data_IF_419162700506
#
_entry.id   IF_419162700506
#
_cell.length_a   1.000
_cell.length_b   1.000
_cell.length_c   1.000
_cell.angle_alpha   90.00
_cell.angle_beta   90.00
_cell.angle_gamma   90.00
#
_symmetry.space_group_name_H-M   'P 1'
#
loop_
_entity.id
_entity.type
_entity.pdbx_description
1 polymer ?
#
# COMPACT_ATOMS: atom_id res chain seq x y z
N UNK A 1 8.71 -3.88 -10.10
CA UNK A 1 7.63 -3.76 -8.92
C UNK A 1 8.84 -4.27 -7.48
N UNK A 2 8.38 -3.41 -6.45
CA UNK A 2 9.31 -3.69 -5.24
C UNK A 2 8.25 -4.81 -4.56
N UNK A 3 8.74 -5.60 -3.56
CA UNK A 3 8.41 -6.83 -2.89
C UNK A 3 7.45 -6.09 -1.67
N UNK A 4 7.94 -5.20 -0.80
CA UNK A 4 7.53 -4.56 0.58
C UNK A 4 8.09 -5.59 1.35
N UNK A 5 8.31 -5.02 2.58
CA UNK A 5 8.66 -5.37 4.09
C UNK A 5 7.62 -6.14 4.72
N UNK A 6 6.41 -6.32 5.03
CA UNK A 6 5.17 -6.59 5.77
C UNK A 6 4.59 -7.19 4.62
N UNK A 7 3.99 -8.87 5.41
CA UNK A 7 3.21 -9.66 4.62
C UNK A 7 2.02 -9.66 5.18
N UNK A 8 0.92 -9.89 4.53
CA UNK A 8 -0.42 -10.59 5.38
C UNK A 8 -0.57 -11.92 5.72
N UNK A 9 -1.22 -12.52 6.33
CA UNK A 9 -1.02 -13.64 6.72
C UNK A 9 -1.73 -14.50 5.40
N UNK A 10 -1.45 -14.39 4.15
CA UNK A 10 -1.69 -15.44 3.42
C UNK A 10 -0.22 -15.57 2.75
N UNK A 11 1.16 -14.90 3.17
CA UNK A 11 2.09 -14.14 2.74
C UNK A 11 2.19 -13.39 1.70
N UNK A 12 1.16 -12.87 1.56
CA UNK A 12 1.23 -11.72 0.35
C UNK A 12 2.24 -10.76 0.77
N UNK A 13 3.08 -9.71 0.09
CA UNK A 13 4.18 -8.68 0.29
C UNK A 13 2.86 -7.27 0.13
N UNK A 14 3.54 -6.19 0.76
CA UNK A 14 3.31 -4.91 0.54
C UNK A 14 2.83 -4.62 -0.49
N UNK A 15 3.77 -5.21 -1.57
CA UNK A 15 3.93 -4.73 -2.92
C UNK A 15 2.83 -5.94 -3.59
N UNK A 16 2.81 -7.00 -3.49
CA UNK A 16 1.89 -8.04 -3.95
C UNK A 16 0.42 -7.23 -3.37
N UNK A 17 0.16 -6.74 -2.56
CA UNK A 17 -1.44 -6.25 -2.28
C UNK A 17 -1.41 -4.69 -2.89
N UNK A 18 -0.30 -3.68 -2.73
CA UNK A 18 -0.32 -2.57 -3.91
C UNK A 18 -1.26 -2.86 -5.39
N UNK A 19 0.12 -3.71 -5.96
CA UNK A 19 -0.11 -4.48 -7.21
C UNK A 19 -1.70 -4.92 -7.64
N UNK A 20 -2.11 -6.21 -6.74
CA UNK A 20 -3.43 -6.10 -6.86
C UNK A 20 -4.76 -5.11 -6.61
N UNK A 21 -4.11 -3.83 -6.30
CA UNK A 21 -5.14 -2.89 -6.55
C UNK A 21 -5.31 -2.19 -8.04
N UNK A 22 -7.14 -2.41 -8.10
CA UNK A 22 -7.55 -1.63 -9.24
C UNK A 22 -8.16 -0.45 -8.50
N UNK A 23 -7.48 0.58 -9.35
CA UNK A 23 -8.72 1.85 -9.18
C UNK A 23 -8.86 2.57 -10.67
N UNK A 24 -10.21 3.06 -10.47
CA UNK A 24 -10.63 3.84 -11.75
C UNK A 24 -9.81 4.87 -11.99
N UNK A 25 -9.61 5.43 -13.32
CA UNK A 25 -8.99 6.17 -13.97
C UNK A 25 -8.02 6.13 -14.82
N UNK A 26 -7.13 6.60 -15.35
CA UNK A 26 -5.77 6.35 -16.04
C UNK A 26 -4.57 5.24 -15.16
N UNK A 27 -4.06 4.91 -16.33
CA UNK A 27 -3.37 3.86 -15.73
C UNK A 27 -2.01 4.04 -14.68
N UNK A 28 -1.96 3.11 -13.42
CA UNK A 28 -1.59 3.13 -12.35
C UNK A 28 0.21 2.76 -12.84
N UNK A 29 1.21 3.87 -12.99
CA UNK A 29 2.32 3.10 -13.01
C UNK A 29 3.23 3.02 -12.20
N UNK A 30 4.51 1.54 -12.56
CA UNK A 30 5.45 1.35 -11.36
C UNK A 30 5.45 1.63 -11.00
N UNK A 31 6.32 3.31 -11.06
CA UNK A 31 6.78 4.89 -9.92
C UNK A 31 5.65 4.91 -9.00
N UNK A 32 4.37 4.60 -9.39
CA UNK A 32 2.89 5.33 -8.41
C UNK A 32 3.40 3.83 -7.16
N UNK A 33 3.26 2.56 -7.94
CA UNK A 33 3.02 1.38 -6.82
C UNK A 33 3.98 1.62 -6.48
N UNK A 34 5.19 1.31 -6.35
CA UNK A 34 6.33 1.24 -6.05
C UNK A 34 6.57 2.41 -4.61
N UNK A 35 5.99 3.90 -5.12
CA UNK A 35 6.20 4.80 -4.30
C UNK A 35 4.78 4.10 -2.68
N UNK A 36 4.04 3.48 -3.61
CA UNK A 36 2.60 3.40 -2.46
C UNK A 36 2.98 2.27 -1.97
N UNK A 37 3.72 1.11 -1.92
CA UNK A 37 4.19 0.15 -1.46
C UNK A 37 5.17 0.73 0.29
N UNK A 38 6.07 1.48 -0.63
CA UNK A 38 6.57 1.94 0.47
C UNK A 38 6.16 2.85 1.09
N UNK A 39 5.03 3.40 0.95
CA UNK A 39 4.25 4.91 2.25
C UNK A 39 3.79 3.54 3.11
N UNK A 40 3.25 2.26 2.35
CA UNK A 40 2.36 1.53 3.31
C UNK A 40 3.20 0.65 4.10
N UNK A 41 4.68 0.53 3.81
CA UNK A 41 5.74 -0.13 4.40
C UNK A 41 6.10 0.42 5.98
N UNK A 42 5.93 2.06 5.63
CA UNK A 42 6.39 3.03 6.56
C UNK A 42 5.26 3.38 7.61
N UNK A 43 3.84 3.30 7.04
CA UNK A 43 2.67 3.25 8.06
C UNK A 43 2.80 2.16 8.71
N UNK A 44 3.15 0.91 8.32
CA UNK A 44 3.10 -0.89 8.94
C UNK A 44 4.20 -0.66 10.21
N UNK A 45 4.99 -0.11 9.53
CA UNK A 45 6.44 -0.09 10.81
C UNK A 45 5.70 0.35 11.70
N UNK A 46 5.18 1.96 12.12
CA UNK A 46 4.49 2.90 13.01
C UNK A 46 3.91 2.21 13.48
N UNK A 47 2.80 1.33 12.90
CA UNK A 47 1.97 -0.02 13.47
C UNK A 47 2.23 -0.32 14.19
N UNK A 48 3.05 -1.00 13.87
CA UNK A 48 3.71 -2.50 14.43
C UNK A 48 4.21 -1.91 15.81
N UNK A 49 4.85 -0.68 16.87
CA UNK A 49 5.57 -0.16 17.85
C UNK A 49 3.83 -0.08 18.35
N UNK A 50 2.61 -0.48 17.96
CA UNK A 50 1.41 -0.55 18.45
C UNK A 50 0.96 -1.83 18.31
N UNK A 51 1.59 -2.77 17.69
CA UNK A 51 0.55 -3.82 17.84
C UNK A 51 -0.09 -4.49 16.97
N UNK A 52 -0.33 -3.39 15.91
CA UNK A 52 -0.83 -3.58 14.91
C UNK A 52 -0.37 -3.85 13.50
N UNK A 53 -1.29 -5.03 12.76
CA UNK A 53 -0.62 -5.11 11.27
C UNK A 53 -1.33 -5.19 9.96
N UNK A 54 -0.89 -5.15 8.73
CA UNK A 54 -1.44 -5.24 7.63
C UNK A 54 -2.91 -5.84 8.39
N UNK A 55 -3.26 -7.34 8.72
CA UNK A 55 -4.47 -7.91 8.76
C UNK A 55 -5.15 -6.78 9.41
N UNK A 56 -4.54 -6.40 10.59
CA UNK A 56 -5.78 -5.81 11.75
C UNK A 56 -6.44 -4.22 11.18
N UNK A 57 -5.49 -4.00 10.14
CA UNK A 57 -6.10 -3.01 8.74
C UNK A 57 -7.15 -3.29 7.75
N UNK A 58 -6.71 -4.69 7.38
CA UNK A 58 -7.42 -5.16 5.97
C UNK A 58 -9.35 -5.34 7.23
N UNK A 59 -9.81 -5.07 8.40
CA UNK A 59 -10.77 -5.11 8.93
C UNK A 59 -11.26 -4.03 8.76
N UNK A 60 -10.78 -3.17 9.21
CA UNK A 60 -11.01 -1.68 8.82
C UNK A 60 -11.26 -0.51 7.90
N UNK A 61 -10.16 -1.16 7.13
CA UNK A 61 -9.81 -0.07 5.97
C UNK A 61 -8.87 -0.59 5.00
N UNK A 62 -9.11 -0.16 3.53
CA UNK A 62 -8.28 -0.15 2.27
C UNK A 62 -6.97 0.27 2.61
N UNK A 63 -6.14 -0.21 3.50
CA UNK A 63 -4.98 0.74 3.43
C UNK A 63 -4.15 0.60 2.23
N UNK A 64 -4.11 -0.38 1.68
CA UNK A 64 -2.92 -0.55 0.12
C UNK A 64 -3.63 0.45 -0.33
N UNK A 65 -4.86 0.32 -1.43
CA UNK A 65 -5.27 1.39 -1.40
C UNK A 65 -5.55 2.79 -1.60
N UNK A 66 -5.37 3.36 -0.05
CA UNK A 66 -5.53 4.71 0.37
C UNK A 66 -4.09 4.93 0.24
N UNK A 67 -3.06 4.14 0.15
CA UNK A 67 -1.94 4.56 0.42
C UNK A 67 -1.39 5.23 -1.52
N UNK A 68 -2.08 4.14 -1.98
CA UNK A 68 -1.96 4.25 -3.66
C UNK A 68 -2.65 5.63 -4.32
N UNK A 69 -3.95 6.11 -3.62
CA UNK A 69 -4.90 6.71 -3.77
C UNK A 69 -3.91 8.44 -3.70
N UNK A 70 -3.47 8.31 -2.25
CA UNK A 70 -2.72 9.52 -2.17
C UNK A 70 -1.24 9.92 -2.82
N UNK A 71 -0.22 8.69 -3.15
CA UNK A 71 -0.03 9.07 -4.45
C UNK A 71 0.32 9.39 -5.48
N UNK A 72 -1.22 8.61 -6.21
CA UNK A 72 -1.73 9.20 -7.49
C UNK A 72 -2.29 11.42 -7.43
N UNK A 73 -2.55 10.91 -6.05
CA UNK A 73 -3.32 12.63 -5.75
C UNK A 73 -2.39 13.18 -5.70
N UNK A 74 -0.86 13.08 -5.00
CA UNK A 74 0.04 13.96 -5.26
C UNK A 74 0.81 14.23 -6.34
N UNK A 75 0.78 13.16 -7.23
CA UNK A 75 1.66 12.90 -8.88
C UNK A 75 0.22 14.06 -9.82
N UNK A 76 -0.60 13.83 -9.48
CA UNK A 76 -1.55 14.93 -10.60
C UNK A 76 -1.88 16.12 -10.37
N UNK A 77 -1.15 16.35 -9.13
CA UNK A 77 -0.86 17.87 -8.36
C UNK A 77 0.22 18.27 -8.71
N UNK A 78 0.72 18.06 -9.10
CA UNK A 78 2.73 18.18 -10.07
C UNK A 78 2.48 18.25 -11.80
#
# INVERSE_FOLDING_TARGET
MIVGRHTDQKGRSTGERVAAIQRGGGPVTDTERNAATRLLDALLDAAAEHGASLDDFDWVADLPGACLDVIRGKTRSV
#
